data_IF_374374912376
#
_entry.id   IF_374374912376
#
_cell.length_a   1.000
_cell.length_b   1.000
_cell.length_c   1.000
_cell.angle_alpha   90.00
_cell.angle_beta   90.00
_cell.angle_gamma   90.00
#
_symmetry.space_group_name_H-M   'P 1'
#
loop_
_entity.id
_entity.type
_entity.pdbx_description
1 polymer ?
#
# COMPACT_ATOMS: atom_id res chain seq x y z
N UNK A 1 -10.72 -14.06 15.73
CA UNK A 1 -11.72 -12.42 14.95
C UNK A 1 -11.14 -11.50 14.17
N UNK A 2 -10.53 -11.83 13.10
CA UNK A 2 -10.46 -11.14 11.86
C UNK A 2 -11.32 -9.95 11.84
N UNK A 3 -10.72 -8.80 12.43
CA UNK A 3 -11.08 -7.41 12.21
C UNK A 3 -11.04 -7.01 10.48
N UNK A 4 -11.61 -7.69 9.49
CA UNK A 4 -11.29 -7.14 8.05
C UNK A 4 -12.10 -5.92 8.21
N UNK A 5 -10.51 -4.45 8.32
CA UNK A 5 -11.11 -3.55 8.37
C UNK A 5 -11.73 -3.06 7.26
N UNK A 6 -12.41 -2.68 6.58
CA UNK A 6 -12.90 -2.31 5.59
C UNK A 6 -12.31 -1.12 4.99
N UNK A 7 -11.47 -0.91 3.68
CA UNK A 7 -11.31 0.51 3.67
C UNK A 7 -12.18 1.31 3.44
N UNK A 8 -12.23 2.38 4.27
CA UNK A 8 -12.95 3.75 4.33
C UNK A 8 -13.66 4.24 3.28
N UNK A 9 -14.93 4.69 2.81
CA UNK A 9 -15.51 4.94 1.27
C UNK A 9 -14.64 6.54 0.93
N UNK A 10 -14.14 7.26 1.64
CA UNK A 10 -13.45 8.14 1.30
C UNK A 10 -12.05 7.91 0.67
N UNK A 11 -11.92 6.58 0.45
CA UNK A 11 -10.45 6.37 -0.19
C UNK A 11 -10.78 5.31 -1.54
N UNK A 12 -10.43 5.86 -2.50
CA UNK A 12 -10.89 5.18 -3.79
C UNK A 12 -9.15 4.36 -4.30
N UNK A 13 -9.48 3.37 -4.65
CA UNK A 13 -8.68 2.64 -5.43
C UNK A 13 -8.43 3.02 -6.27
N UNK A 14 -7.91 3.85 -7.07
CA UNK A 14 -7.12 4.55 -8.44
C UNK A 14 -6.23 3.32 -9.14
N UNK A 15 -5.70 2.97 -8.61
CA UNK A 15 -4.52 1.81 -9.26
C UNK A 15 -4.85 0.09 -8.29
N UNK A 16 -4.89 -0.77 -9.06
CA UNK A 16 -4.55 -2.22 -8.40
C UNK A 16 -4.25 -3.28 -9.77
N UNK A 17 -3.00 -3.18 -9.54
CA UNK A 17 -2.63 -4.21 -10.98
C UNK A 17 -1.54 -4.77 -10.49
N UNK A 18 -1.73 -6.38 -10.69
CA UNK A 18 -0.67 -7.25 -10.79
C UNK A 18 -0.31 -8.41 -12.22
N UNK A 19 0.77 -7.64 -12.32
CA UNK A 19 1.24 -8.32 -13.44
C UNK A 19 2.54 -9.34 -13.64
N UNK A 20 2.55 -10.08 -14.04
CA UNK A 20 3.53 -11.43 -14.75
C UNK A 20 4.78 -10.89 -15.44
N UNK A 21 5.56 -9.98 -15.02
CA UNK A 21 6.46 -10.11 -16.05
C UNK A 21 7.29 -11.17 -16.53
N UNK A 22 7.84 -11.92 -17.45
CA UNK A 22 8.62 -13.05 -18.12
C UNK A 22 9.38 -12.98 -18.22
N UNK A 23 10.05 -11.47 -18.16
CA UNK A 23 11.63 -11.53 -18.12
C UNK A 23 12.08 -12.23 -17.33
N UNK A 24 11.91 -12.12 -15.55
CA UNK A 24 12.31 -12.15 -15.05
C UNK A 24 11.43 -12.95 -13.91
N UNK A 25 10.79 -13.50 -14.64
CA UNK A 25 9.81 -14.35 -13.82
C UNK A 25 8.94 -14.28 -12.63
N UNK A 26 8.52 -13.13 -12.64
CA UNK A 26 7.62 -12.40 -11.36
C UNK A 26 6.73 -11.74 -11.76
N UNK A 27 6.05 -11.42 -10.66
CA UNK A 27 5.09 -10.80 -10.07
C UNK A 27 4.90 -9.50 -10.03
N UNK A 28 4.71 -8.02 -10.40
CA UNK A 28 4.65 -7.08 -9.75
C UNK A 28 3.06 -6.42 -9.57
N UNK A 29 3.36 -6.13 -8.12
CA UNK A 29 1.99 -5.57 -7.63
C UNK A 29 2.53 -3.93 -7.58
N UNK A 30 1.33 -3.47 -8.16
CA UNK A 30 1.31 -1.33 -7.68
C UNK A 30 -0.54 -1.71 -6.85
N UNK A 31 -0.27 -1.02 -5.77
CA UNK A 31 -2.04 -0.76 -5.08
C UNK A 31 -1.63 0.55 -5.14
N UNK A 32 -2.42 1.39 -4.80
CA UNK A 32 -2.62 2.57 -4.95
C UNK A 32 -4.00 2.93 -4.94
N UNK A 33 -4.23 3.72 -3.44
CA UNK A 33 -5.66 4.46 -2.76
C UNK A 33 -5.30 5.75 -2.64
N UNK A 34 -6.26 6.32 -2.94
CA UNK A 34 -6.20 8.00 -3.10
C UNK A 34 -7.17 8.09 -2.23
N UNK A 35 -6.95 9.59 -1.49
CA UNK A 35 -8.19 10.17 -0.26
C UNK A 35 -8.90 10.88 -1.34
N UNK A 36 -10.22 10.93 -0.98
CA UNK A 36 -11.41 12.12 -1.88
C UNK A 36 -11.01 12.92 -1.80
N UNK A 37 -10.28 13.63 -1.28
CA UNK A 37 -9.37 15.36 -1.54
C UNK A 37 -8.93 15.53 -2.46
N UNK A 38 -7.86 14.31 -2.37
CA UNK A 38 -6.84 14.54 -3.18
C UNK A 38 -5.46 14.72 -2.74
N UNK A 39 -4.83 15.35 -1.67
CA UNK A 39 -4.20 15.63 -0.62
C UNK A 39 -3.59 14.19 0.05
N UNK A 40 -3.96 13.33 -0.09
CA UNK A 40 -3.42 12.00 0.39
C UNK A 40 -3.19 10.86 0.03
N UNK A 41 -2.78 10.05 -0.39
CA UNK A 41 -2.26 8.75 -1.25
C UNK A 41 -1.11 7.58 -0.46
N UNK A 42 -2.21 6.38 -0.06
CA UNK A 42 -1.33 4.96 -0.02
C UNK A 42 -0.84 4.38 -1.01
N UNK A 43 0.30 3.65 -1.02
CA UNK A 43 0.94 2.73 -2.08
C UNK A 43 1.69 1.56 -1.40
N UNK A 44 1.02 0.67 -2.07
CA UNK A 44 2.07 -0.54 -1.86
C UNK A 44 2.55 -1.00 -3.46
N UNK A 45 3.98 -1.40 -3.12
CA UNK A 45 4.85 -1.59 -4.24
C UNK A 45 5.67 -2.34 -4.10
N UNK A 46 6.29 -3.34 -4.70
CA UNK A 46 7.16 -4.21 -4.47
C UNK A 46 8.79 -3.68 -4.59
N UNK A 47 9.34 -4.07 -3.46
CA UNK A 47 10.98 -3.31 -3.06
C UNK A 47 11.74 -4.89 -2.94
N UNK A 48 12.74 -4.63 -3.87
CA UNK A 48 14.16 -5.59 -4.42
C UNK A 48 15.38 -4.79 -2.83
N UNK A 49 15.38 -5.16 -1.74
CA UNK A 49 16.11 -5.34 -0.88
C UNK A 49 17.65 -5.85 -1.15
N UNK A 50 18.31 -4.87 -1.55
CA UNK A 50 19.95 -4.60 -2.05
C UNK A 50 20.90 -5.51 -1.93
N UNK A 51 20.54 -6.94 -0.82
CA UNK A 51 21.50 -7.85 -0.39
C UNK A 51 20.94 -9.02 -0.04
N UNK A 52 18.98 -9.56 0.00
CA UNK A 52 19.05 -10.49 0.65
C UNK A 52 18.24 -11.49 -0.41
N UNK A 53 18.43 -12.99 -0.05
CA UNK A 53 18.58 -13.85 -0.78
C UNK A 53 17.30 -14.19 -0.13
N UNK A 54 16.50 -13.61 0.42
CA UNK A 54 14.92 -13.73 0.99
C UNK A 54 13.85 -12.84 0.06
N UNK A 55 13.66 -13.25 -1.01
CA UNK A 55 12.08 -12.83 -1.54
C UNK A 55 12.23 -11.36 -1.75
N UNK A 56 11.05 -10.89 -2.53
CA UNK A 56 10.76 -9.78 -2.66
C UNK A 56 9.39 -8.84 -1.34
N UNK A 57 9.69 -8.03 -1.20
CA UNK A 57 9.03 -7.77 0.11
C UNK A 57 7.71 -6.15 -0.52
N UNK A 58 6.92 -5.68 -0.10
CA UNK A 58 6.33 -4.82 -0.02
C UNK A 58 5.86 -3.45 0.61
N UNK A 59 6.95 -2.77 0.40
CA UNK A 59 6.54 -1.46 0.87
C UNK A 59 5.07 -0.74 0.55
N UNK A 60 4.95 -0.43 2.11
CA UNK A 60 3.49 0.58 2.22
C UNK A 60 3.96 1.96 2.64
N UNK A 61 3.49 3.05 1.95
CA UNK A 61 3.70 4.11 1.82
C UNK A 61 2.82 5.10 2.16
N UNK A 62 2.50 6.18 2.98
CA UNK A 62 1.56 7.01 2.37
C UNK A 62 2.63 8.40 1.82
N UNK A 63 2.03 9.35 1.00
CA UNK A 63 2.55 10.25 0.36
C UNK A 63 1.32 11.30 0.68
N UNK A 64 1.56 12.62 0.49
CA UNK A 64 0.18 13.61 0.35
C UNK A 64 0.87 14.94 1.43
N UNK A 65 -0.15 15.31 2.05
CA UNK A 65 -0.13 15.67 3.05
C UNK A 65 1.24 14.97 4.25
N UNK A 66 0.36 13.75 4.21
CA UNK A 66 1.55 13.10 5.42
C UNK A 66 1.94 12.08 4.79
N UNK A 67 3.38 12.06 4.07
CA UNK A 67 4.14 11.35 3.60
C UNK A 67 5.27 10.57 4.65
N UNK A 68 5.04 9.56 5.03
CA UNK A 68 5.69 8.68 5.84
C UNK A 68 5.85 6.92 5.41
N UNK A 69 6.69 6.18 5.58
CA UNK A 69 6.80 4.87 5.29
C UNK A 69 6.31 4.23 6.41
N UNK A 70 5.14 3.56 6.30
CA UNK A 70 4.30 2.14 6.72
C UNK A 70 4.79 0.99 7.47
N UNK A 71 5.55 0.72 6.66
CA UNK A 71 6.75 -0.28 6.31
C UNK A 71 7.01 -1.66 5.30
N UNK A 72 7.34 -2.56 5.34
CA UNK A 72 7.75 -3.29 4.65
C UNK A 72 7.58 -4.81 5.20
N UNK A 73 6.64 -5.59 4.13
CA UNK A 73 6.59 -6.99 4.65
C UNK A 73 6.17 -7.54 3.42
N UNK A 74 6.08 -9.34 3.98
CA UNK A 74 6.74 -9.91 2.83
C UNK A 74 5.57 -10.71 2.21
N UNK A 75 4.25 -10.41 1.96
CA UNK A 75 3.30 -10.64 1.52
C UNK A 75 1.87 -9.60 1.80
N UNK A 76 1.57 -9.75 0.57
CA UNK A 76 0.50 -8.58 -0.12
C UNK A 76 -0.87 -8.31 0.98
N UNK A 77 -1.03 -9.23 1.40
CA UNK A 77 -2.61 -9.07 2.02
C UNK A 77 -1.92 -8.36 3.66
N UNK A 78 -0.64 -9.16 3.78
CA UNK A 78 -0.36 -7.45 5.41
C UNK A 78 -0.03 -6.20 5.02
N UNK A 79 0.44 -6.41 3.89
CA UNK A 79 0.65 -4.92 3.19
C UNK A 79 -0.71 -4.20 3.18
N UNK A 80 -1.97 -4.53 2.55
CA UNK A 80 -3.43 -4.18 2.49
C UNK A 80 -3.73 -3.85 3.61
N UNK A 81 -3.34 -4.99 5.29
CA UNK A 81 -3.79 -4.53 6.22
C UNK A 81 -3.27 -3.39 6.97
N UNK A 82 -2.08 -2.78 6.49
CA UNK A 82 -0.86 -1.87 6.85
C UNK A 82 -1.44 -0.64 6.32
N UNK A 83 -1.70 -0.35 5.21
CA UNK A 83 -2.80 0.91 4.32
C UNK A 83 -4.09 0.55 5.08
N UNK A 84 -5.13 -0.27 4.96
CA UNK A 84 -6.02 0.22 5.32
C UNK A 84 -6.20 0.61 7.20
N UNK A 85 -5.06 -0.03 8.20
CA UNK A 85 -4.63 0.66 9.34
C UNK A 85 -4.60 1.62 9.18
N UNK A 86 -3.49 2.69 8.19
CA UNK A 86 -3.67 3.99 8.00
C UNK A 86 -4.64 4.67 7.52
N UNK A 87 -5.48 4.04 6.75
CA UNK A 87 -6.41 4.91 6.54
C UNK A 87 -7.68 5.09 7.04
N UNK A 88 -7.68 4.28 8.01
CA UNK A 88 -8.91 4.44 8.82
C UNK A 88 -8.75 5.19 10.29
N UNK A 89 -7.05 5.57 10.18
CA UNK A 89 -6.63 6.13 11.49
C UNK A 89 -6.45 7.92 10.77
N UNK A 90 -6.32 7.39 9.49
CA UNK A 90 -6.18 9.11 9.08
C UNK A 90 -7.35 9.92 9.24
N UNK A 91 -7.25 11.45 9.86
CA UNK A 91 -8.37 12.20 9.67
C UNK A 91 -7.60 13.42 8.70
N UNK A 92 -8.06 13.36 7.65
CA UNK A 92 -7.78 15.00 7.50
C UNK A 92 -7.38 16.14 8.38
N UNK A 93 -6.55 17.08 8.06
CA UNK A 93 -6.76 18.26 8.73
C UNK A 93 -7.64 19.36 8.10
N UNK A 94 -8.61 19.00 9.29
CA UNK A 94 -9.80 19.90 8.76
C UNK A 94 -9.75 21.71 8.68
N UNK A 95 -9.50 22.37 8.10
CA UNK A 95 -9.28 23.49 7.96
C UNK A 95 -10.93 24.12 7.80
#
# INVERSE_FOLDING_TARGET
MSVTTAVPDVWEPVHDETRFERHNAREYTRIVFEHESGDQAVRISDVQEPSSFVGWRYLVRATGETAERLGVVEDVETAKERAQAFMASYEPDGD
#
